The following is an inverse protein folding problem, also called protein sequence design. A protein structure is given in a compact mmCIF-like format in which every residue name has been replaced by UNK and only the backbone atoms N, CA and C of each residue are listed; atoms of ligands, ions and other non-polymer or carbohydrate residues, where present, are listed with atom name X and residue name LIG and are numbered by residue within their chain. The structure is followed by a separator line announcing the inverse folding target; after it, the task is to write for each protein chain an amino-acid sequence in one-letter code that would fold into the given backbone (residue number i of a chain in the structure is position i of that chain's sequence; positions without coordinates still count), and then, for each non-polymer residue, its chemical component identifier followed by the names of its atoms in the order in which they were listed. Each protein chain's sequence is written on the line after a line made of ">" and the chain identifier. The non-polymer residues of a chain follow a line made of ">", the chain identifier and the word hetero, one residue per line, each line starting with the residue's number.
data_IF_921668953263
#
_entry.id   IF_921668953263
#
_cell.length_a   1.000
_cell.length_b   1.000
_cell.length_c   1.000
_cell.angle_alpha   90.00
_cell.angle_beta   90.00
_cell.angle_gamma   90.00
#
_symmetry.space_group_name_H-M   'P 1'
#
loop_
_entity.id
_entity.type
_entity.pdbx_description
1 polymer ?
#
# COMPACT_ATOMS: atom_id res chain seq x y z
N UNK A 1 -5.15 -1.00 -19.80
CA UNK A 1 -4.39 0.39 -19.18
C UNK A 1 -3.83 -0.57 -17.54
N UNK A 2 -3.08 0.60 -17.07
CA UNK A 2 -2.11 0.18 -15.98
C UNK A 2 -2.59 1.25 -15.00
N UNK A 3 -3.52 1.78 -14.12
CA UNK A 3 -3.49 2.78 -12.95
C UNK A 3 -2.43 2.39 -12.23
N UNK A 4 -1.73 3.43 -11.70
CA UNK A 4 -0.64 3.31 -10.92
C UNK A 4 -1.21 4.75 -9.85
N UNK A 5 -1.42 4.31 -8.14
CA UNK A 5 -2.33 4.68 -7.34
C UNK A 5 -1.31 4.69 -6.24
N UNK A 6 -0.55 5.76 -5.97
CA UNK A 6 0.06 6.52 -4.54
C UNK A 6 -0.51 5.97 -3.40
N UNK A 7 -0.13 4.96 -2.46
CA UNK A 7 -0.52 4.76 -0.68
C UNK A 7 0.25 5.34 0.05
N UNK A 8 -0.60 6.03 0.85
CA UNK A 8 -0.16 6.68 2.23
C UNK A 8 1.08 5.87 2.78
N UNK A 9 2.17 6.33 2.97
CA UNK A 9 3.40 5.98 4.11
C UNK A 9 3.04 6.53 5.25
N UNK A 10 1.98 6.92 5.82
CA UNK A 10 1.74 8.13 7.15
C UNK A 10 1.54 6.56 8.29
N UNK A 11 2.66 6.65 9.42
CA UNK A 11 2.29 5.85 10.32
C UNK A 11 3.69 4.38 9.59
N UNK A 12 3.82 4.22 8.58
CA UNK A 12 4.85 2.76 8.56
C UNK A 12 6.10 3.43 8.55
N UNK A 13 6.98 2.95 9.61
CA UNK A 13 8.24 3.88 10.00
C UNK A 13 9.20 3.00 8.50
N UNK A 14 9.75 3.58 8.04
CA UNK A 14 10.85 3.08 7.16
C UNK A 14 10.63 2.41 5.72
N UNK A 15 9.38 3.27 5.09
CA UNK A 15 8.97 3.01 3.93
C UNK A 15 8.61 4.68 3.78
N UNK A 16 9.14 5.19 2.30
CA UNK A 16 9.19 6.31 1.91
C UNK A 16 7.88 6.60 1.24
N UNK A 17 7.46 5.60 -0.06
CA UNK A 17 6.66 5.71 -0.72
C UNK A 17 6.30 4.38 -1.08
N UNK A 18 5.03 3.82 -1.61
CA UNK A 18 4.18 2.84 -1.78
C UNK A 18 3.25 2.82 -3.30
N UNK A 19 3.17 2.18 -3.59
CA UNK A 19 2.37 2.77 -5.18
C UNK A 19 1.70 0.94 -5.15
N UNK A 20 0.16 1.04 -6.05
CA UNK A 20 0.01 0.01 -6.49
C UNK A 20 -0.65 0.28 -7.98
N UNK A 21 -0.04 -0.58 -8.49
CA UNK A 21 -0.54 -0.49 -10.00
C UNK A 21 -1.73 -1.63 -9.85
N UNK A 22 -2.87 -1.23 -10.85
CA UNK A 22 -4.30 -1.71 -11.20
C UNK A 22 -4.62 -2.21 -12.64
N UNK A 23 -4.05 -3.45 -13.02
CA UNK A 23 -4.14 -3.68 -14.50
C UNK A 23 -5.92 -3.94 -14.92
N UNK A 24 -6.46 -3.52 -16.31
CA UNK A 24 -7.83 -3.92 -15.99
C UNK A 24 -7.82 -5.48 -16.50
N UNK A 25 -6.70 -6.00 -16.76
CA UNK A 25 -6.35 -7.54 -16.56
C UNK A 25 -7.02 -8.29 -15.38
N UNK A 26 -7.23 -7.75 -14.30
CA UNK A 26 -7.34 -8.14 -12.58
C UNK A 26 -5.75 -8.41 -12.12
N UNK A 27 -4.84 -7.77 -12.39
CA UNK A 27 -3.57 -8.03 -11.54
C UNK A 27 -3.49 -7.27 -11.12
N UNK A 28 -2.91 -7.11 -9.62
CA UNK A 28 -2.43 -6.37 -9.16
C UNK A 28 -1.12 -6.34 -8.55
N UNK A 29 -0.14 -5.06 -8.71
CA UNK A 29 1.33 -5.33 -8.49
C UNK A 29 1.69 -4.14 -7.47
N UNK A 30 2.83 -4.30 -6.43
CA UNK A 30 2.89 -3.33 -5.70
C UNK A 30 4.26 -3.08 -5.64
N UNK A 31 4.93 -1.68 -5.23
CA UNK A 31 5.71 -1.49 -5.14
C UNK A 31 6.31 -0.69 -4.13
N UNK A 32 7.16 -0.91 -3.42
CA UNK A 32 7.97 0.06 -2.46
C UNK A 32 9.15 0.91 -2.67
N UNK A 33 9.92 2.04 -1.84
CA UNK A 33 10.93 2.20 -1.46
C UNK A 33 10.62 3.04 0.63
N UNK A 34 11.76 2.27 0.30
CA UNK A 34 12.59 2.84 1.81
C UNK A 34 13.68 2.10 2.62
N UNK A 35 13.86 1.85 3.44
CA UNK A 35 14.68 1.27 4.65
C UNK A 35 15.16 -0.31 4.12
N UNK A 36 15.72 -1.26 3.38
CA UNK A 36 15.48 -2.50 3.06
C UNK A 36 14.38 -3.58 4.28
N UNK A 37 14.78 -3.75 5.06
CA UNK A 37 14.32 -4.04 6.08
C UNK A 37 12.87 -4.04 6.38
N UNK A 38 12.67 -2.54 5.55
CA UNK A 38 11.07 -2.30 6.28
C UNK A 38 10.01 -1.88 4.85
N UNK A 39 11.01 -2.50 4.16
CA UNK A 39 10.66 -2.83 2.26
C UNK A 39 10.19 -4.35 2.31
N UNK A 40 10.61 -5.55 2.98
CA UNK A 40 11.24 -6.78 3.10
C UNK A 40 9.92 -6.87 3.78
N UNK A 41 9.82 -6.51 5.32
CA UNK A 41 8.45 -7.19 6.09
C UNK A 41 7.34 -6.80 5.64
N UNK A 42 7.23 -5.25 4.84
CA UNK A 42 5.70 -4.77 4.02
C UNK A 42 5.27 -6.00 3.23
N UNK A 43 6.27 -6.35 2.61
CA UNK A 43 6.50 -7.31 1.57
C UNK A 43 6.18 -8.62 2.05
N UNK A 44 6.38 -9.09 2.46
CA UNK A 44 5.51 -10.35 3.67
C UNK A 44 4.46 -10.04 4.17
N UNK A 45 4.52 -9.21 5.34
CA UNK A 45 3.07 -9.18 5.37
C UNK A 45 1.96 -9.10 4.42
N UNK A 46 2.14 -8.13 3.02
CA UNK A 46 1.58 -8.33 2.14
C UNK A 46 0.93 -9.96 1.59
N UNK A 47 2.12 -10.83 1.94
CA UNK A 47 2.13 -12.33 1.34
C UNK A 47 1.56 -13.12 2.19
N UNK A 48 1.36 -13.15 3.50
CA UNK A 48 1.39 -13.46 4.55
C UNK A 48 -0.53 -13.76 4.54
N UNK A 49 -1.05 -13.17 3.69
CA UNK A 49 -2.52 -13.00 3.77
C UNK A 49 -3.66 -12.57 4.89
N UNK A 50 -3.24 -10.97 4.88
CA UNK A 50 -4.42 -10.59 5.80
C UNK A 50 -4.53 -9.43 4.82
N UNK A 51 -6.21 -9.45 4.32
CA UNK A 51 -7.10 -8.11 4.20
C UNK A 51 -6.60 -7.15 5.36
N UNK A 52 -5.97 -6.22 5.13
CA UNK A 52 -5.51 -5.43 6.42
C UNK A 52 -6.32 -4.34 6.23
N UNK A 53 -7.35 -4.71 6.98
CA UNK A 53 -8.46 -3.48 6.82
C UNK A 53 -7.62 -2.14 7.81
N UNK A 54 -6.88 -1.65 7.24
CA UNK A 54 -6.57 -0.69 7.74
C UNK A 54 -7.32 0.88 8.14
N UNK A 55 -8.31 0.80 7.46
CA UNK A 55 -9.33 1.83 7.41
C UNK A 55 -9.07 2.34 6.18
N UNK A 56 -10.50 2.81 5.89
CA UNK A 56 -11.04 3.36 4.01
C UNK A 56 -10.23 4.43 3.88
N UNK A 57 -9.52 4.55 3.03
CA UNK A 57 -8.50 5.78 2.25
C UNK A 57 -9.15 6.65 1.34
N UNK A 58 -9.81 7.63 0.69
CA UNK A 58 -10.55 7.89 -0.47
C UNK A 58 -9.04 8.19 -1.08
N UNK A 59 -9.45 8.33 -2.79
CA UNK A 59 -8.37 8.14 -3.80
C UNK A 59 -7.48 8.95 -3.89
N UNK A 60 -7.99 10.52 -3.43
CA UNK A 60 -7.08 11.05 -2.72
C UNK A 60 -5.95 11.47 -2.14
N UNK A 61 -6.27 10.14 -1.43
CA UNK A 61 -5.44 10.73 0.28
C UNK A 61 -5.93 11.49 1.55
N UNK A 62 -6.79 12.10 0.82
CA UNK A 62 -7.07 13.37 1.67
C UNK A 62 -8.16 13.07 2.97
N UNK A 63 -8.90 11.70 3.39
CA UNK A 63 -9.88 11.21 4.17
C UNK A 63 -8.95 9.64 4.61
N UNK A 64 -9.22 9.75 5.57
CA UNK A 64 -8.74 8.47 6.18
C UNK A 64 -9.86 8.12 7.49
N UNK A 65 -10.84 7.19 7.43
CA UNK A 65 -11.28 6.35 8.42
C UNK A 65 -10.01 5.46 9.11
N UNK A 66 -10.13 5.56 10.49
CA UNK A 66 -9.45 4.27 11.10
C UNK A 66 -10.86 3.19 11.36
N UNK A 67 -10.60 2.02 11.20
CA UNK A 67 -11.52 1.17 11.71
C UNK A 67 -11.39 0.72 13.77
N UNK A 68 -12.47 0.87 14.47
CA UNK A 68 -12.61 1.43 15.36
C UNK A 68 -12.10 -0.12 15.96
#
# INVERSE_FOLDING_TARGET
>A
MTQINPVSTRGLRGLDAIWVGQCECGHTTFAASGDPKAVEAFFFALSENTELTLGSQSKDGSQHETAA
#
